data_IF_202417272612
#
_entry.id   IF_202417272612
#
_cell.length_a   1.000
_cell.length_b   1.000
_cell.length_c   1.000
_cell.angle_alpha   90.00
_cell.angle_beta   90.00
_cell.angle_gamma   90.00
#
_symmetry.space_group_name_H-M   'P 1'
#
loop_
_entity.id
_entity.type
_entity.pdbx_description
1 polymer ?
#
# COMPACT_ATOMS: atom_id res chain seq x y z
N UNK A 1 11.47 54.33 5.25
CA UNK A 1 11.88 53.49 4.15
C UNK A 1 12.50 52.21 4.43
N UNK A 2 13.35 51.77 5.14
CA UNK A 2 13.73 50.45 5.30
C UNK A 2 12.56 49.56 6.14
N UNK A 3 11.64 50.07 7.09
CA UNK A 3 11.08 49.60 8.04
C UNK A 3 9.80 49.20 6.95
N UNK A 4 9.56 50.08 5.93
CA UNK A 4 8.41 50.17 4.97
C UNK A 4 8.81 49.28 4.12
N UNK A 5 9.76 48.88 3.20
CA UNK A 5 10.04 48.08 2.36
C UNK A 5 10.24 46.60 3.30
N UNK A 6 10.63 46.46 4.40
CA UNK A 6 10.34 45.11 5.05
C UNK A 6 8.86 44.72 5.64
N UNK A 7 8.22 45.65 5.35
CA UNK A 7 6.96 45.77 5.98
C UNK A 7 5.92 45.40 4.47
N UNK A 8 6.32 45.96 3.72
CA UNK A 8 5.91 45.24 2.35
C UNK A 8 6.17 43.96 1.58
N UNK A 9 7.39 43.59 1.99
CA UNK A 9 8.00 42.43 1.39
C UNK A 9 7.42 41.43 2.37
N UNK A 10 7.01 41.14 3.71
CA UNK A 10 6.01 40.66 4.28
C UNK A 10 4.85 40.07 4.06
N UNK A 11 4.36 41.67 3.88
CA UNK A 11 2.98 41.55 3.81
C UNK A 11 2.86 40.62 2.35
N UNK A 12 3.70 41.01 1.08
CA UNK A 12 3.40 39.96 0.02
C UNK A 12 3.72 38.50 0.35
N UNK A 13 4.77 38.15 1.28
CA UNK A 13 5.01 36.80 1.75
C UNK A 13 3.11 36.14 1.97
N UNK A 14 2.61 36.76 3.17
CA UNK A 14 1.48 36.52 3.37
C UNK A 14 0.64 36.47 2.76
N UNK A 15 0.63 37.11 1.29
CA UNK A 15 -0.95 37.14 0.62
C UNK A 15 -0.06 36.21 -0.52
N UNK A 16 1.38 35.63 -0.52
CA UNK A 16 0.99 34.34 -1.34
C UNK A 16 0.96 33.12 -0.63
N UNK A 17 0.89 32.91 0.38
CA UNK A 17 0.61 31.85 1.37
C UNK A 17 -0.97 31.78 0.95
N UNK A 18 -1.67 32.63 1.64
CA UNK A 18 -3.01 32.76 1.31
C UNK A 18 -3.27 32.21 0.16
N UNK A 19 -3.29 33.20 -0.59
CA UNK A 19 -3.30 32.75 -2.38
C UNK A 19 -3.37 31.17 -2.41
N UNK A 20 -1.84 30.37 -1.93
CA UNK A 20 -1.82 28.91 -2.43
C UNK A 20 -2.87 27.98 -1.92
N UNK A 21 -2.81 29.08 -0.40
CA UNK A 21 -3.87 27.83 0.13
C UNK A 21 -5.54 28.15 -0.01
N UNK A 22 -5.83 28.83 -0.60
CA UNK A 22 -7.24 29.15 -0.92
C UNK A 22 -7.51 28.75 -3.09
N UNK A 23 -6.46 28.35 -3.14
CA UNK A 23 -6.09 28.22 -4.58
C UNK A 23 -6.13 26.59 -4.64
N UNK A 24 -5.26 26.50 -4.02
CA UNK A 24 -4.97 24.50 -4.12
C UNK A 24 -5.60 23.69 -3.09
N UNK A 25 -5.93 24.24 -1.67
CA UNK A 25 -6.95 23.27 -0.70
C UNK A 25 -8.44 23.62 -0.98
N UNK A 26 -9.15 22.10 -0.82
CA UNK A 26 -10.61 22.18 -0.96
C UNK A 26 -11.08 22.35 0.28
N UNK A 27 -11.46 23.25 1.27
CA UNK A 27 -12.22 23.06 2.42
C UNK A 27 -13.33 24.39 2.09
N UNK A 28 -14.45 24.21 3.20
CA UNK A 28 -15.42 25.05 2.82
C UNK A 28 -15.37 26.33 3.63
N UNK A 29 -13.80 26.37 3.01
CA UNK A 29 -13.86 28.34 4.14
C UNK A 29 -12.31 28.78 3.27
N UNK A 30 -12.49 30.09 3.01
CA UNK A 30 -11.10 30.88 2.43
C UNK A 30 -10.95 32.05 3.56
N UNK A 31 -9.25 31.59 3.43
CA UNK A 31 -8.23 32.75 4.29
C UNK A 31 -8.49 33.80 3.78
N UNK A 32 -8.59 35.01 4.68
CA UNK A 32 -8.00 36.61 4.47
C UNK A 32 -7.26 37.02 6.02
N UNK A 33 -6.49 38.10 5.20
CA UNK A 33 -5.92 38.79 6.41
C UNK A 33 -6.40 40.25 6.81
N UNK A 34 -6.85 40.15 8.14
CA UNK A 34 -7.18 41.51 7.82
C UNK A 34 -6.26 42.69 8.42
N UNK A 35 -5.40 42.73 9.23
CA UNK A 35 -4.45 43.52 9.81
C UNK A 35 -2.93 44.00 9.05
N UNK A 36 -2.93 43.55 8.04
CA UNK A 36 -1.71 43.29 7.25
C UNK A 36 -0.62 44.44 7.34
N UNK A 37 -1.27 45.66 6.98
CA UNK A 37 -0.96 46.83 7.10
C UNK A 37 -0.42 47.26 8.80
N UNK A 38 -1.25 47.26 9.72
CA UNK A 38 -0.87 47.86 10.73
C UNK A 38 0.62 46.31 11.53
N UNK A 39 0.16 45.49 10.84
CA UNK A 39 1.63 44.37 11.68
C UNK A 39 3.02 44.56 10.33
N UNK A 40 2.72 45.15 9.19
CA UNK A 40 3.27 45.98 8.49
C UNK A 40 4.24 46.96 8.70
N UNK A 41 3.44 47.83 9.87
CA UNK A 41 4.18 49.05 10.25
C UNK A 41 4.43 48.88 11.76
N UNK A 42 3.99 47.67 12.25
CA UNK A 42 4.83 47.19 13.47
C UNK A 42 3.67 48.03 14.73
N UNK A 43 2.57 48.28 14.27
CA UNK A 43 1.33 48.51 14.89
C UNK A 43 0.28 47.57 15.72
N UNK A 44 0.69 46.63 15.26
CA UNK A 44 0.31 45.56 15.68
C UNK A 44 1.20 44.47 15.70
N UNK A 45 1.49 43.53 16.70
CA UNK A 45 2.15 41.97 16.83
C UNK A 45 1.89 41.03 15.98
N UNK A 46 0.73 40.56 15.65
CA UNK A 46 0.44 38.98 15.17
C UNK A 46 -0.82 39.47 13.88
N UNK A 47 -0.05 39.01 12.98
CA UNK A 47 -1.00 38.82 11.71
C UNK A 47 -2.24 38.39 12.28
N UNK A 48 -3.72 38.88 11.72
CA UNK A 48 -4.84 38.13 12.31
C UNK A 48 -5.64 37.79 10.65
N UNK A 49 -5.88 35.81 10.76
CA UNK A 49 -6.49 35.49 10.40
C UNK A 49 -7.83 35.57 10.37
N UNK A 50 -8.71 35.48 9.52
CA UNK A 50 -10.28 35.70 9.59
C UNK A 50 -10.54 34.49 8.02
N UNK A 51 -11.29 33.84 8.70
CA UNK A 51 -11.99 32.52 8.10
C UNK A 51 -13.25 32.87 7.07
N UNK A 52 -13.51 33.08 6.39
CA UNK A 52 -14.66 33.10 5.53
C UNK A 52 -15.29 31.60 5.23
N UNK A 53 -16.41 31.03 6.01
CA UNK A 53 -17.09 29.91 5.43
C UNK A 53 -18.16 30.38 4.39
N UNK A 54 -18.25 29.40 3.77
CA UNK A 54 -19.08 29.39 2.58
C UNK A 54 -20.01 28.03 1.97
N UNK A 55 -21.44 28.41 2.08
CA UNK A 55 -21.96 26.88 2.06
C UNK A 55 -22.70 26.70 0.48
N UNK A 56 -22.39 27.84 -0.52
CA UNK A 56 -22.78 28.28 -1.52
C UNK A 56 -23.82 29.23 -1.05
N UNK A 57 -24.81 29.11 -0.36
CA UNK A 57 -25.52 30.32 -0.27
C UNK A 57 -25.22 31.26 0.64
N UNK A 58 -24.85 31.04 1.77
CA UNK A 58 -24.36 32.06 2.68
C UNK A 58 -23.25 32.35 3.23
N UNK A 59 -21.98 33.39 3.53
CA UNK A 59 -21.16 33.30 3.51
C UNK A 59 -20.58 34.20 5.22
N UNK A 60 -20.30 33.58 5.86
CA UNK A 60 -20.19 33.79 7.42
C UNK A 60 -18.94 34.14 7.73
N UNK A 61 -18.04 35.68 8.35
CA UNK A 61 -16.92 35.39 9.38
C UNK A 61 -17.18 34.76 10.29
N UNK A 62 -15.62 33.33 10.66
CA UNK A 62 -16.23 32.55 11.62
C UNK A 62 -14.55 32.79 12.20
N UNK A 63 -14.91 32.76 13.24
CA UNK A 63 -13.59 32.65 14.61
C UNK A 63 -12.71 31.17 14.40
N UNK A 64 -11.65 30.88 14.60
CA UNK A 64 -10.84 30.10 14.52
C UNK A 64 -11.48 28.75 15.86
N UNK A 65 -11.90 29.08 16.86
CA UNK A 65 -11.98 27.88 17.52
C UNK A 65 -13.28 27.25 17.19
N UNK A 66 -14.31 28.46 16.64
CA UNK A 66 -15.66 27.96 16.34
C UNK A 66 -15.53 27.12 14.94
N UNK A 67 -14.92 27.53 13.88
CA UNK A 67 -14.26 27.15 12.61
C UNK A 67 -13.75 25.55 13.02
N UNK A 68 -13.06 25.28 14.08
CA UNK A 68 -12.24 24.07 14.53
C UNK A 68 -13.07 23.15 15.24
N UNK A 69 -14.22 23.85 15.71
CA UNK A 69 -15.52 22.54 16.09
C UNK A 69 -16.26 21.77 14.84
N UNK A 70 -16.18 22.25 13.78
CA UNK A 70 -17.28 22.16 12.41
C UNK A 70 -16.42 21.48 12.09
N UNK A 71 -15.14 21.86 11.28
CA UNK A 71 -14.27 20.63 10.57
C UNK A 71 -13.97 19.59 11.21
N UNK A 72 -14.36 18.90 9.80
CA UNK A 72 -13.41 17.23 9.48
C UNK A 72 -12.31 17.14 10.36
N UNK A 73 -11.72 16.41 10.26
CA UNK A 73 -10.44 15.64 10.50
C UNK A 73 -9.29 16.24 9.50
N UNK A 74 -10.17 16.11 8.23
CA UNK A 74 -9.11 16.12 7.05
C UNK A 74 -9.04 18.19 7.02
N UNK A 75 -9.82 18.72 6.96
CA UNK A 75 -9.99 19.92 6.85
C UNK A 75 -9.43 20.95 8.24
N UNK A 76 -9.41 19.66 9.25
CA UNK A 76 -8.65 20.29 10.85
C UNK A 76 -6.94 20.31 9.87
N UNK A 77 -6.62 19.37 8.85
CA UNK A 77 -5.16 18.95 8.69
C UNK A 77 -4.56 19.87 8.09
N UNK A 78 -6.09 20.60 6.60
CA UNK A 78 -5.07 21.44 6.03
C UNK A 78 -5.18 22.81 7.06
N UNK A 79 -5.58 23.63 7.51
CA UNK A 79 -5.09 24.11 8.92
C UNK A 79 -3.92 24.02 9.42
N UNK A 80 -3.61 23.32 9.56
CA UNK A 80 -2.21 22.42 10.11
C UNK A 80 -1.35 23.55 9.17
N UNK A 81 -1.28 22.66 7.61
CA UNK A 81 -0.52 22.61 7.09
C UNK A 81 -0.18 24.17 6.24
N UNK A 82 -1.51 25.10 7.02
CA UNK A 82 -1.15 26.36 6.42
C UNK A 82 -0.13 27.01 7.13
N UNK A 83 0.11 26.92 8.51
CA UNK A 83 1.13 27.07 9.67
C UNK A 83 2.60 26.17 8.91
N UNK A 84 2.88 25.26 8.56
CA UNK A 84 3.92 24.96 7.36
C UNK A 84 4.07 25.60 6.54
N UNK A 85 3.10 25.72 5.29
CA UNK A 85 3.34 27.19 4.41
C UNK A 85 3.63 28.57 4.96
N UNK A 86 3.20 28.84 5.42
CA UNK A 86 3.96 29.92 6.82
C UNK A 86 5.51 29.79 7.12
N UNK A 87 5.87 28.91 7.72
CA UNK A 87 7.32 28.89 8.02
C UNK A 87 7.88 28.48 6.79
N UNK A 88 7.43 27.85 6.07
CA UNK A 88 8.31 27.72 4.79
C UNK A 88 8.88 28.77 3.66
N UNK A 89 7.77 29.54 4.16
CA UNK A 89 8.01 31.05 2.89
C UNK A 89 8.88 31.94 3.91
N UNK A 90 9.17 32.14 4.69
CA UNK A 90 9.90 32.72 6.00
C UNK A 90 11.25 31.94 5.80
N UNK A 91 11.32 30.58 5.79
CA UNK A 91 12.52 30.25 5.40
C UNK A 91 13.40 30.46 4.60
N UNK A 92 12.45 30.14 3.15
CA UNK A 92 12.60 30.71 1.63
C UNK A 92 13.43 32.06 1.52
N UNK A 93 12.78 32.93 2.64
CA UNK A 93 13.27 34.57 2.41
C UNK A 93 14.51 34.68 3.09
N UNK A 94 14.91 34.01 4.56
CA UNK A 94 15.55 34.01 5.16
C UNK A 94 17.18 33.32 4.49
N UNK A 95 16.97 32.61 3.24
CA UNK A 95 18.08 31.55 2.63
C UNK A 95 18.42 30.74 3.68
N UNK A 96 18.59 30.19 4.93
CA UNK A 96 18.66 29.43 5.60
C UNK A 96 18.59 27.81 4.95
N UNK A 97 19.19 27.35 5.39
CA UNK A 97 19.48 25.74 4.64
C UNK A 97 18.99 25.22 6.35
N UNK A 98 17.23 24.54 6.08
CA UNK A 98 16.58 23.60 7.08
C UNK A 98 15.84 22.36 6.24
N UNK A 99 15.77 21.41 7.33
CA UNK A 99 15.32 20.29 7.41
C UNK A 99 14.22 20.47 7.53
N UNK A 100 13.30 19.99 6.87
CA UNK A 100 11.54 19.27 7.70
C UNK A 100 11.61 17.90 7.88
N UNK A 101 11.53 17.40 9.08
CA UNK A 101 10.74 16.36 9.34
C UNK A 101 9.60 16.03 9.18
N UNK A 102 8.80 15.70 8.54
CA UNK A 102 7.01 15.07 8.44
C UNK A 102 7.02 13.68 8.23
N UNK A 103 5.96 13.92 9.25
CA UNK A 103 5.80 12.43 9.89
C UNK A 103 3.72 12.53 9.71
N UNK A 104 3.72 11.44 8.87
CA UNK A 104 2.34 11.01 8.22
C UNK A 104 1.20 12.04 7.99
N UNK A 105 2.11 12.92 7.23
CA UNK A 105 0.62 13.76 6.66
C UNK A 105 -0.13 13.31 5.98
N UNK A 106 0.41 12.78 5.01
CA UNK A 106 -1.13 12.41 4.18
C UNK A 106 -2.32 11.27 4.99
N UNK A 107 -2.74 11.23 6.19
CA UNK A 107 -3.69 10.72 7.01
C UNK A 107 -4.72 11.23 7.34
N UNK A 108 -5.50 10.74 7.08
CA UNK A 108 -6.81 11.92 7.10
C UNK A 108 -7.48 12.90 6.28
N UNK A 109 -6.80 13.10 4.83
CA UNK A 109 -6.92 14.07 4.00
C UNK A 109 -7.75 13.24 2.98
N UNK A 110 -8.75 14.11 2.66
CA UNK A 110 -9.32 14.11 1.58
C UNK A 110 -8.87 13.86 0.60
N UNK A 111 -9.13 13.12 -0.84
CA UNK A 111 -8.90 12.83 -1.96
C UNK A 111 -8.00 14.06 -2.83
N UNK A 112 -9.11 15.11 -2.69
CA UNK A 112 -9.07 16.30 -3.60
C UNK A 112 -7.17 17.12 -2.78
N UNK A 113 -7.75 17.24 -1.59
CA UNK A 113 -6.56 17.79 -0.74
C UNK A 113 -4.87 16.97 -0.73
N UNK A 114 -5.14 15.77 -0.87
CA UNK A 114 -3.76 15.04 -1.05
C UNK A 114 -2.88 15.22 -2.55
N UNK A 115 -3.57 15.83 -3.38
CA UNK A 115 -2.61 16.34 -4.60
C UNK A 115 -1.74 17.81 -4.39
N UNK A 116 -2.76 17.87 -3.50
CA UNK A 116 -2.16 20.26 -2.83
C UNK A 116 -0.89 19.69 -2.59
N UNK A 117 -0.97 18.67 -1.60
CA UNK A 117 0.17 18.10 -0.59
C UNK A 117 0.89 17.96 -1.22
N UNK A 118 0.71 17.09 -1.99
CA UNK A 118 2.06 16.25 -3.09
C UNK A 118 2.66 17.35 -3.85
N UNK A 119 2.34 18.20 -4.59
CA UNK A 119 2.66 19.54 -5.07
C UNK A 119 3.41 20.23 -4.22
N UNK A 120 3.24 20.57 -2.90
CA UNK A 120 3.56 21.50 -1.81
C UNK A 120 5.01 21.08 -2.03
N UNK A 121 4.98 19.37 -1.26
CA UNK A 121 5.94 18.75 -0.99
C UNK A 121 7.00 18.76 -2.11
N UNK A 122 6.76 18.58 -3.34
CA UNK A 122 7.64 18.62 -4.58
C UNK A 122 8.23 20.28 -4.78
N UNK A 123 7.61 21.20 -4.53
CA UNK A 123 8.34 22.60 -4.41
C UNK A 123 8.86 22.76 -3.69
N UNK A 124 8.94 22.29 -2.10
CA UNK A 124 9.93 22.39 -1.19
C UNK A 124 11.06 21.28 -1.49
N UNK A 125 10.99 19.95 -2.03
CA UNK A 125 12.04 19.17 -2.64
C UNK A 125 13.06 19.77 -3.52
N UNK A 126 12.58 20.86 -4.21
CA UNK A 126 13.07 21.29 -5.62
C UNK A 126 13.83 22.87 -4.97
N UNK A 127 13.53 22.99 -4.08
CA UNK A 127 14.25 24.04 -2.78
C UNK A 127 15.46 23.79 -2.88
N UNK A 128 16.33 24.62 -3.38
CA UNK A 128 18.07 24.19 -2.67
C UNK A 128 18.36 24.26 -1.55
N UNK A 129 17.82 24.94 -0.55
CA UNK A 129 18.18 25.03 1.07
C UNK A 129 17.48 24.31 1.58
N UNK A 130 16.25 23.55 1.16
CA UNK A 130 15.68 22.20 1.94
C UNK A 130 15.92 21.13 1.97
N UNK A 131 15.65 20.53 2.79
CA UNK A 131 16.31 18.96 3.35
C UNK A 131 15.13 18.45 4.05
N UNK A 132 14.30 17.00 3.17
CA UNK A 132 12.67 16.46 3.48
C UNK A 132 12.93 15.56 4.02
N UNK A 133 12.77 14.87 5.26
CA UNK A 133 12.84 13.29 5.39
C UNK A 133 11.28 13.26 5.39
N UNK A 134 10.66 12.69 5.06
CA UNK A 134 8.82 12.04 5.01
C UNK A 134 9.22 10.45 5.34
N UNK A 135 8.22 10.50 6.87
CA UNK A 135 7.58 9.75 7.09
C UNK A 135 6.17 9.34 7.03
N UNK A 136 5.61 8.17 6.75
CA UNK A 136 4.20 7.16 6.25
C UNK A 136 4.39 5.93 6.28
N UNK A 137 3.89 5.63 6.89
CA UNK A 137 3.12 4.28 6.79
C UNK A 137 1.97 3.99 5.55
N UNK A 138 1.27 5.11 5.12
CA UNK A 138 0.37 4.94 4.23
C UNK A 138 1.33 4.86 2.28
N UNK A 139 1.30 3.25 2.20
CA UNK A 139 1.65 2.93 1.03
C UNK A 139 1.39 3.78 -0.44
N UNK A 140 0.19 4.20 -0.41
CA UNK A 140 -0.15 4.44 -1.73
C UNK A 140 0.45 5.99 -1.97
N UNK A 141 0.46 6.63 -0.78
CA UNK A 141 1.07 8.00 -0.13
C UNK A 141 2.72 7.95 -0.83
N UNK A 142 3.55 7.04 -0.40
CA UNK A 142 4.72 6.42 -0.73
C UNK A 142 5.18 6.41 -2.01
N UNK A 143 4.28 5.76 -2.81
CA UNK A 143 4.04 5.68 -4.42
C UNK A 143 3.97 7.00 -5.14
N UNK A 144 3.11 7.49 -4.43
CA UNK A 144 2.33 8.70 -5.35
C UNK A 144 3.55 10.01 -5.35
N UNK A 145 4.69 9.87 -4.23
CA UNK A 145 5.73 10.90 -3.69
C UNK A 145 6.56 10.48 -5.33
N UNK A 146 7.05 8.89 -5.30
CA UNK A 146 7.45 8.32 -6.01
C UNK A 146 7.27 8.55 -7.68
N UNK A 147 6.03 8.94 -7.62
CA UNK A 147 5.48 8.61 -8.99
C UNK A 147 5.51 10.41 -9.78
N UNK A 148 5.48 11.33 -8.52
CA UNK A 148 5.08 12.83 -9.05
C UNK A 148 6.80 13.68 -8.91
N UNK A 149 7.77 11.91 -8.72
CA UNK A 149 9.18 12.35 -8.85
C UNK A 149 9.65 13.73 -7.21
N UNK A 150 9.10 13.33 -6.36
CA UNK A 150 9.37 14.01 -5.12
C UNK A 150 10.60 13.84 -4.44
N UNK A 151 10.79 12.28 -4.04
CA UNK A 151 12.12 11.57 -4.52
C UNK A 151 12.10 10.55 -5.06
N UNK A 152 13.52 10.14 -5.17
CA UNK A 152 14.20 9.43 -5.92
C UNK A 152 14.00 7.91 -5.48
N UNK A 153 13.92 6.91 -5.96
CA UNK A 153 13.86 5.18 -5.52
C UNK A 153 14.99 4.85 -4.53
N UNK A 154 16.54 5.49 -4.97
CA UNK A 154 17.78 5.63 -3.99
C UNK A 154 17.36 6.59 -3.14
N UNK A 155 16.89 7.26 -2.28
CA UNK A 155 16.59 7.63 -1.26
C UNK A 155 15.19 7.50 -0.41
N UNK A 156 14.37 5.85 -0.76
CA UNK A 156 13.69 5.43 0.07
C UNK A 156 14.37 4.28 0.43
N UNK A 157 13.44 4.28 2.21
CA UNK A 157 13.66 2.98 2.80
C UNK A 157 12.71 2.64 3.85
N UNK A 158 12.91 1.21 3.67
CA UNK A 158 11.73 0.95 4.58
C UNK A 158 11.89 0.75 5.94
N UNK A 159 11.66 1.07 7.07
CA UNK A 159 11.48 0.78 8.58
C UNK A 159 11.04 -0.26 8.80
N UNK A 160 12.04 -0.85 9.58
CA UNK A 160 11.59 -1.70 10.09
C UNK A 160 11.85 -2.28 11.80
N UNK A 161 10.88 -2.51 12.61
CA UNK A 161 11.36 -2.74 14.24
C UNK A 161 11.35 -4.10 14.32
N UNK A 162 12.36 -4.63 14.49
CA UNK A 162 12.59 -5.77 15.22
C UNK A 162 12.74 -6.22 16.61
N UNK A 163 13.56 -7.45 17.47
CA UNK A 163 13.70 -7.15 18.73
C UNK A 163 14.99 -6.19 19.01
N UNK A 164 14.89 -5.59 19.91
CA UNK A 164 15.57 -4.44 20.48
C UNK A 164 16.51 -3.71 19.48
N UNK A 165 15.91 -4.13 18.36
CA UNK A 165 16.93 -2.75 16.89
C UNK A 165 15.58 -1.65 15.64
N UNK A 166 15.88 -1.11 14.99
CA UNK A 166 15.49 -0.63 14.20
C UNK A 166 16.24 -0.63 12.52
N UNK A 167 15.73 -1.01 11.91
CA UNK A 167 16.78 -1.05 10.77
C UNK A 167 15.94 -0.68 9.27
N UNK A 168 16.51 0.14 8.61
CA UNK A 168 16.32 0.86 7.61
C UNK A 168 16.76 -0.06 6.14
N UNK A 169 15.98 -0.19 5.47
CA UNK A 169 16.10 -1.41 4.10
C UNK A 169 15.87 -0.52 2.89
N UNK A 170 16.76 -0.34 2.22
CA UNK A 170 16.33 0.47 0.95
C UNK A 170 14.89 0.06 0.18
N UNK A 171 14.22 0.47 0.07
CA UNK A 171 12.84 0.14 -0.75
C UNK A 171 13.53 -0.21 -1.94
N UNK A 172 13.72 -1.68 -2.55
CA UNK A 172 13.61 -2.36 -3.71
C UNK A 172 12.29 -2.82 -4.53
N UNK A 173 12.02 -3.07 -5.84
CA UNK A 173 10.61 -3.37 -6.43
C UNK A 173 9.09 -3.07 -6.24
N UNK A 174 9.42 -1.85 -5.35
CA UNK A 174 8.29 -0.78 -5.54
C UNK A 174 8.32 -0.62 -7.05
N UNK A 175 8.45 0.10 -7.76
CA UNK A 175 7.92 0.75 -9.42
C UNK A 175 7.05 -0.17 -9.46
N UNK A 176 7.32 -1.49 -9.76
CA UNK A 176 6.15 -2.43 -10.36
C UNK A 176 7.19 -3.85 -10.67
N UNK A 177 6.54 -4.71 -9.01
CA UNK A 177 7.02 -5.84 -8.45
C UNK A 177 6.75 -6.99 -9.62
N UNK A 178 5.59 -6.96 -10.51
CA UNK A 178 5.45 -8.00 -11.55
C UNK A 178 6.31 -7.67 -12.75
N UNK A 179 6.43 -6.57 -13.16
CA UNK A 179 7.32 -6.95 -14.28
C UNK A 179 8.95 -6.95 -14.29
N UNK A 180 9.37 -6.17 -12.96
CA UNK A 180 11.25 -6.23 -12.25
C UNK A 180 11.01 -7.35 -12.05
N UNK A 181 10.25 -7.41 -11.00
CA UNK A 181 10.40 -8.94 -10.05
C UNK A 181 9.96 -10.34 -10.67
N UNK A 182 8.49 -10.24 -10.85
CA UNK A 182 8.20 -11.57 -10.74
C UNK A 182 8.16 -12.41 -12.34
N UNK A 183 7.74 -10.96 -13.48
CA UNK A 183 7.80 -12.00 -14.38
C UNK A 183 9.33 -12.26 -15.11
N UNK A 184 10.53 -11.39 -14.53
CA UNK A 184 12.07 -11.30 -15.09
C UNK A 184 12.39 -12.93 -14.44
N UNK A 185 12.35 -12.59 -12.97
CA UNK A 185 12.88 -14.30 -12.33
C UNK A 185 12.49 -14.89 -12.15
N UNK A 186 11.00 -15.37 -13.26
CA UNK A 186 10.50 -16.84 -12.98
C UNK A 186 11.31 -17.76 -13.55
N UNK A 187 12.24 -18.03 -13.81
CA UNK A 187 13.06 -18.75 -14.77
C UNK A 187 14.10 -18.90 -13.84
N UNK A 188 14.50 -18.32 -12.79
CA UNK A 188 15.44 -18.14 -12.29
C UNK A 188 15.46 -17.97 -10.20
N UNK A 189 14.22 -17.89 -10.01
CA UNK A 189 14.02 -18.10 -8.35
C UNK A 189 12.56 -18.62 -8.48
N UNK A 190 12.76 -19.48 -7.34
CA UNK A 190 11.73 -20.52 -6.98
C UNK A 190 10.33 -19.19 -5.94
N UNK A 191 10.82 -18.36 -5.45
CA UNK A 191 10.14 -17.62 -4.16
C UNK A 191 8.96 -16.92 -5.63
N UNK A 192 9.76 -16.12 -6.43
CA UNK A 192 9.41 -15.46 -7.69
C UNK A 192 8.62 -16.00 -8.38
N UNK A 193 8.64 -17.06 -8.49
CA UNK A 193 8.32 -18.29 -9.77
C UNK A 193 6.44 -18.39 -8.87
N UNK A 194 6.84 -18.56 -7.44
CA UNK A 194 5.40 -19.50 -7.18
C UNK A 194 4.38 -17.78 -6.65
N UNK A 195 4.94 -16.95 -6.63
CA UNK A 195 4.33 -15.93 -6.35
C UNK A 195 4.09 -14.94 -7.91
N UNK A 196 4.54 -15.40 -8.59
CA UNK A 196 3.76 -15.06 -10.21
C UNK A 196 2.75 -15.59 -10.77
N UNK A 197 1.93 -16.75 -10.00
CA UNK A 197 0.84 -17.33 -10.36
C UNK A 197 -0.22 -16.56 -9.81
N UNK A 198 -0.87 -16.11 -9.19
CA UNK A 198 -2.18 -15.19 -9.30
C UNK A 198 -2.25 -14.40 -10.27
N UNK A 199 -0.64 -13.57 -10.28
CA UNK A 199 -0.82 -12.33 -11.50
C UNK A 199 -0.85 -12.95 -12.53
N UNK A 200 -0.04 -14.07 -13.30
CA UNK A 200 -0.62 -14.80 -14.91
C UNK A 200 -1.81 -15.25 -14.62
N UNK A 201 -2.11 -15.71 -13.48
CA UNK A 201 -3.69 -16.14 -13.44
C UNK A 201 -4.59 -15.55 -14.02
N UNK A 202 -4.92 -13.92 -13.26
CA UNK A 202 -5.51 -12.15 -13.38
C UNK A 202 -5.18 -12.08 -15.02
N UNK A 203 -4.04 -12.39 -15.50
CA UNK A 203 -4.02 -11.90 -17.11
C UNK A 203 -4.04 -12.91 -17.89
N UNK A 204 -4.89 -14.00 -17.65
CA UNK A 204 -5.34 -15.19 -18.36
C UNK A 204 -6.93 -14.93 -18.34
N UNK A 205 -7.37 -14.31 -17.03
CA UNK A 205 -9.00 -13.90 -16.77
C UNK A 205 -9.21 -12.81 -17.54
N UNK A 206 -8.63 -11.81 -17.80
CA UNK A 206 -8.73 -10.51 -18.46
C UNK A 206 -8.16 -10.88 -20.15
N UNK A 207 -7.84 -11.88 -20.08
CA UNK A 207 -7.69 -12.10 -21.78
C UNK A 207 -8.09 -13.04 -22.29
N UNK A 208 -8.48 -14.16 -21.46
CA UNK A 208 -8.84 -15.39 -22.61
C UNK A 208 -10.43 -15.60 -21.48
N UNK A 209 -10.58 -15.25 -20.40
CA UNK A 209 -11.82 -15.40 -19.45
C UNK A 209 -11.77 -16.51 -18.63
N UNK A 210 -13.03 -16.61 -17.64
CA UNK A 210 -12.51 -17.66 -16.43
C UNK A 210 -12.62 -19.10 -16.59
N UNK A 211 -12.91 -19.41 -17.68
CA UNK A 211 -13.42 -21.01 -18.70
C UNK A 211 -11.72 -21.37 -19.58
N UNK A 212 -11.19 -20.44 -19.55
CA UNK A 212 -9.59 -21.23 -19.92
C UNK A 212 -9.39 -22.20 -19.07
N UNK A 213 -8.37 -23.12 -19.34
CA UNK A 213 -7.96 -24.08 -19.01
C UNK A 213 -6.82 -24.25 -18.92
N UNK A 214 -6.30 -23.16 -18.84
CA UNK A 214 -4.60 -22.76 -18.23
C UNK A 214 -5.00 -21.61 -16.73
N UNK A 215 -6.25 -20.85 -17.06
CA UNK A 215 -6.92 -20.42 -16.05
C UNK A 215 -7.15 -21.13 -14.90
N UNK A 216 -8.41 -22.02 -15.26
CA UNK A 216 -7.98 -23.59 -14.01
C UNK A 216 -7.52 -24.16 -13.68
N UNK A 217 -6.17 -24.41 -13.95
CA UNK A 217 -4.72 -24.65 -13.68
C UNK A 217 -4.32 -23.75 -12.43
N UNK A 218 -4.18 -22.66 -12.98
CA UNK A 218 -3.37 -21.61 -11.96
C UNK A 218 -3.88 -21.47 -11.05
N UNK A 219 -5.77 -21.59 -11.20
CA UNK A 219 -6.56 -21.73 -9.99
C UNK A 219 -6.17 -22.58 -9.19
N UNK A 220 -6.11 -23.93 -9.51
CA UNK A 220 -6.03 -25.30 -8.64
C UNK A 220 -4.34 -25.12 -7.86
N UNK A 221 -3.80 -24.11 -8.14
CA UNK A 221 -2.68 -24.10 -7.73
C UNK A 221 -2.93 -22.99 -6.67
N UNK A 222 -3.59 -22.21 -6.48
CA UNK A 222 -3.97 -21.03 -5.57
C UNK A 222 -5.32 -21.59 -4.37
N UNK A 223 -5.64 -22.96 -4.93
CA UNK A 223 -6.67 -23.60 -3.98
C UNK A 223 -6.43 -25.07 -4.30
N UNK A 224 -6.80 -26.01 -3.09
CA UNK A 224 -6.58 -27.71 -3.36
C UNK A 224 -7.79 -27.85 -4.22
N UNK A 225 -7.84 -28.35 -4.97
CA UNK A 225 -8.44 -29.13 -6.22
C UNK A 225 -7.64 -30.65 -6.08
N UNK A 226 -8.86 -31.47 -7.05
CA UNK A 226 -8.07 -32.89 -7.13
C UNK A 226 -6.76 -33.09 -8.02
N UNK A 227 -7.02 -32.00 -8.92
CA UNK A 227 -5.75 -31.81 -9.84
C UNK A 227 -4.31 -31.10 -9.34
N UNK A 228 -4.50 -30.29 -8.12
CA UNK A 228 -3.34 -29.68 -7.79
C UNK A 228 -2.09 -30.47 -7.75
N UNK A 229 -2.10 -31.55 -6.98
CA UNK A 229 -0.85 -32.34 -6.68
C UNK A 229 0.02 -32.70 -7.70
N UNK A 230 -0.89 -32.72 -9.25
CA UNK A 230 -0.46 -33.57 -10.62
C UNK A 230 0.08 -32.12 -11.25
N UNK A 231 -0.78 -31.44 -11.13
CA UNK A 231 0.27 -29.80 -12.41
C UNK A 231 1.87 -29.73 -12.16
N UNK A 232 2.71 -30.09 -12.85
CA UNK A 232 4.16 -30.25 -12.95
C UNK A 232 4.74 -28.47 -13.47
N UNK A 233 5.92 -28.32 -12.64
CA UNK A 233 6.73 -27.12 -13.28
C UNK A 233 6.72 -26.68 -14.96
N UNK A 234 6.82 -28.16 -15.53
CA UNK A 234 6.81 -27.92 -17.40
C UNK A 234 5.51 -27.61 -17.40
N UNK A 235 4.68 -27.84 -17.17
CA UNK A 235 3.40 -27.24 -17.34
C UNK A 235 3.10 -25.51 -17.09
N UNK A 236 3.75 -25.20 -15.90
CA UNK A 236 3.95 -23.60 -14.97
C UNK A 236 4.51 -22.91 -16.46
N UNK A 237 5.74 -23.85 -16.72
CA UNK A 237 6.72 -23.42 -17.59
C UNK A 237 6.20 -22.59 -18.88
N UNK A 238 4.86 -23.41 -20.03
CA UNK A 238 4.31 -24.10 -21.21
C UNK A 238 3.41 -22.85 -21.09
N UNK A 239 2.48 -22.50 -19.75
CA UNK A 239 1.63 -21.47 -19.31
C UNK A 239 2.13 -20.03 -19.66
N UNK A 240 3.23 -19.37 -18.86
CA UNK A 240 4.11 -18.53 -18.58
C UNK A 240 4.21 -18.03 -19.85
N UNK A 241 5.46 -18.79 -21.11
CA UNK A 241 5.74 -18.96 -21.84
C UNK A 241 4.53 -18.31 -23.22
N UNK A 242 3.06 -18.87 -22.81
CA UNK A 242 2.54 -18.97 -23.76
C UNK A 242 1.80 -17.56 -23.73
N UNK A 243 1.82 -17.04 -22.57
CA UNK A 243 1.20 -16.00 -21.56
C UNK A 243 1.44 -14.75 -22.27
N UNK A 244 3.18 -14.70 -21.94
CA UNK A 244 4.00 -13.53 -22.25
C UNK A 244 4.58 -13.66 -23.63
N UNK A 245 3.87 -14.36 -24.41
CA UNK A 245 4.08 -14.48 -26.11
C UNK A 245 6.39 -14.56 -26.20
N UNK A 246 6.81 -15.55 -25.40
CA UNK A 246 8.21 -15.91 -25.09
C UNK A 246 8.96 -16.12 -26.38
N UNK A 247 9.62 -15.20 -27.34
CA UNK A 247 10.38 -15.90 -28.32
C UNK A 247 11.19 -16.39 -28.49
N UNK A 248 11.87 -17.01 -27.25
CA UNK A 248 12.74 -18.02 -26.38
C UNK A 248 11.56 -18.18 -25.32
N UNK A 249 11.02 -19.90 -25.65
CA UNK A 249 10.83 -20.57 -24.60
C UNK A 249 11.74 -21.18 -23.19
N UNK A 250 12.11 -20.06 -22.10
CA UNK A 250 12.51 -20.72 -21.16
C UNK A 250 11.74 -21.81 -20.71
N UNK A 251 12.74 -22.67 -19.23
CA UNK A 251 12.31 -23.88 -18.57
C UNK A 251 13.27 -23.51 -17.21
N UNK A 252 12.32 -23.91 -16.53
CA UNK A 252 13.03 -23.93 -15.01
C UNK A 252 13.14 -25.22 -14.74
N UNK A 253 14.36 -25.46 -13.68
CA UNK A 253 15.21 -26.44 -14.32
C UNK A 253 14.47 -28.12 -13.23
N UNK A 254 13.50 -27.42 -12.29
CA UNK A 254 12.72 -29.21 -11.75
C UNK A 254 12.08 -29.45 -12.53
N UNK A 255 11.88 -29.79 -13.77
CA UNK A 255 11.45 -30.95 -15.08
C UNK A 255 9.74 -30.63 -13.98
N UNK A 256 10.09 -32.21 -14.30
CA UNK A 256 8.02 -32.46 -13.78
C UNK A 256 7.74 -32.49 -12.39
N UNK A 257 8.77 -32.37 -11.15
CA UNK A 257 8.43 -31.80 -10.11
C UNK A 257 7.32 -31.19 -9.71
N UNK A 258 6.04 -31.91 -8.99
CA UNK A 258 5.17 -31.02 -8.74
C UNK A 258 4.99 -29.07 -8.28
N UNK A 259 4.10 -28.76 -9.04
CA UNK A 259 4.02 -26.85 -8.06
C UNK A 259 4.11 -26.77 -6.83
N UNK A 260 3.08 -27.52 -6.54
CA UNK A 260 2.96 -27.66 -4.93
C UNK A 260 3.83 -27.95 -3.52
N UNK A 261 5.24 -29.04 -3.70
CA UNK A 261 6.13 -29.43 -3.57
C UNK A 261 7.20 -28.36 -3.65
N UNK A 262 7.67 -27.33 -4.84
CA UNK A 262 8.14 -25.94 -4.82
C UNK A 262 7.32 -24.81 -4.38
N UNK A 263 6.27 -24.90 -3.76
CA UNK A 263 5.29 -23.79 -3.36
C UNK A 263 5.21 -23.88 -1.66
N UNK A 264 5.79 -25.16 -1.13
CA UNK A 264 5.91 -25.67 0.24
C UNK A 264 7.21 -25.05 0.82
N UNK A 265 8.21 -25.80 -0.33
CA UNK A 265 9.44 -25.38 -0.01
C UNK A 265 10.31 -24.14 0.04
N UNK A 266 9.53 -23.67 -0.72
CA UNK A 266 9.57 -21.81 -0.73
C UNK A 266 8.72 -21.13 0.98
N UNK A 267 7.78 -21.93 1.05
CA UNK A 267 6.84 -21.34 2.11
C UNK A 267 7.79 -21.70 3.52
N UNK A 268 8.65 -22.40 3.72
CA UNK A 268 9.29 -22.55 4.67
C UNK A 268 11.12 -21.30 4.45
N UNK A 269 11.49 -21.34 3.55
CA UNK A 269 12.15 -20.45 3.28
C UNK A 269 11.57 -19.26 3.30
N UNK A 270 10.60 -18.92 3.41
CA UNK A 270 10.05 -17.88 3.90
C UNK A 270 9.76 -16.98 5.40
N UNK A 271 9.72 -18.58 5.94
CA UNK A 271 9.65 -18.62 7.47
C UNK A 271 10.38 -17.91 7.73
N UNK A 272 11.76 -18.00 7.57
CA UNK A 272 13.09 -17.70 8.11
C UNK A 272 14.06 -16.55 7.28
N UNK A 273 13.10 -16.12 6.36
CA UNK A 273 13.39 -14.20 5.66
C UNK A 273 13.49 -13.44 6.35
N UNK A 274 14.66 -13.02 6.11
CA UNK A 274 15.06 -11.31 7.09
C UNK A 274 13.44 -10.78 6.35
N UNK A 275 12.95 -9.74 7.23
CA UNK A 275 12.12 -8.70 7.36
C UNK A 275 12.65 -7.84 6.40
N UNK A 276 11.54 -8.07 5.12
CA UNK A 276 11.40 -6.38 4.45
C UNK A 276 10.39 -6.46 3.71
N UNK A 277 10.27 -5.64 2.89
CA UNK A 277 8.65 -5.42 1.86
C UNK A 277 8.17 -6.75 1.57
N UNK A 278 9.28 -7.77 0.89
CA UNK A 278 8.82 -8.95 0.68
C UNK A 278 7.49 -9.52 0.12
N UNK A 279 7.50 -8.79 -1.21
CA UNK A 279 6.11 -9.23 -1.62
C UNK A 279 5.91 -10.52 -1.93
N UNK A 280 6.87 -11.18 -2.47
CA UNK A 280 7.18 -12.20 -3.12
C UNK A 280 6.30 -13.50 -1.58
N UNK A 281 7.46 -13.04 -0.71
CA UNK A 281 7.16 -14.15 0.49
C UNK A 281 6.21 -14.14 1.25
N UNK A 282 5.21 -13.10 1.14
CA UNK A 282 3.79 -12.69 1.62
C UNK A 282 2.43 -13.26 0.53
N UNK A 283 2.76 -13.52 -0.77
CA UNK A 283 1.98 -14.11 -1.75
C UNK A 283 2.05 -15.33 -1.69
N UNK A 284 3.78 -15.82 -1.23
CA UNK A 284 3.93 -17.34 -0.88
C UNK A 284 3.58 -18.12 -0.20
N UNK A 285 3.59 -17.27 1.24
CA UNK A 285 3.13 -17.66 2.65
C UNK A 285 1.42 -17.85 2.67
N UNK A 286 0.96 -16.51 1.68
CA UNK A 286 -0.37 -16.91 1.99
C UNK A 286 -1.25 -17.91 0.87
N UNK A 287 -0.55 -18.58 -0.13
CA UNK A 287 -0.99 -19.34 -1.07
C UNK A 287 -0.77 -20.50 -0.20
N UNK A 288 0.40 -21.04 0.45
CA UNK A 288 0.99 -21.97 0.90
C UNK A 288 -0.30 -22.51 2.33
N UNK A 289 -0.51 -21.33 3.21
CA UNK A 289 -1.42 -20.96 3.89
C UNK A 289 -2.82 -21.58 3.82
N UNK A 290 -3.18 -21.47 2.33
CA UNK A 290 -4.61 -21.67 2.37
C UNK A 290 -4.59 -23.05 1.75
N UNK A 291 -3.45 -23.16 0.55
CA UNK A 291 -3.40 -24.90 0.28
C UNK A 291 -3.62 -26.19 1.38
N UNK A 292 -2.40 -25.27 2.26
CA UNK A 292 -2.20 -26.59 3.68
C UNK A 292 -3.81 -26.71 4.52
N UNK A 293 -4.71 -25.67 4.28
CA UNK A 293 -6.01 -25.52 5.57
C UNK A 293 -6.86 -25.93 4.82
N UNK A 294 -6.46 -25.88 2.88
CA UNK A 294 -8.02 -26.67 2.55
C UNK A 294 -7.59 -28.12 2.34
N UNK A 295 -6.48 -28.49 2.64
CA UNK A 295 -5.96 -29.52 2.44
C UNK A 295 -6.58 -30.59 3.61
N UNK A 296 -5.98 -30.00 4.69
CA UNK A 296 -6.74 -30.32 5.89
C UNK A 296 -8.00 -30.50 6.34
N UNK A 297 -9.08 -29.23 5.47
CA UNK A 297 -10.38 -29.33 5.91
C UNK A 297 -10.97 -30.33 4.79
N UNK A 298 -10.48 -30.59 3.48
CA UNK A 298 -10.63 -31.96 2.76
C UNK A 298 -10.89 -33.43 3.05
N UNK A 299 -9.72 -33.34 3.76
CA UNK A 299 -9.42 -34.68 4.20
C UNK A 299 -9.79 -34.79 5.19
N UNK A 300 -10.30 -33.96 6.39
CA UNK A 300 -11.48 -34.38 7.58
C UNK A 300 -12.78 -34.32 7.16
N UNK A 301 -13.16 -33.24 6.22
CA UNK A 301 -14.67 -33.37 5.36
C UNK A 301 -14.91 -34.84 4.72
N UNK A 302 -13.78 -35.84 4.38
CA UNK A 302 -14.23 -36.79 3.47
C UNK A 302 -14.83 -36.72 2.49
N UNK A 303 -15.44 -36.16 1.97
CA UNK A 303 -16.61 -35.84 1.06
C UNK A 303 -16.29 -35.16 -0.40
N UNK A 304 -15.74 -35.91 -0.88
CA UNK A 304 -15.12 -35.34 -2.76
C UNK A 304 -16.40 -35.19 -3.27
N UNK A 305 -17.93 -35.40 -3.59
CA UNK A 305 -18.95 -35.45 -3.96
C UNK A 305 -19.51 -33.46 -3.46
N UNK A 306 -18.85 -33.31 -2.25
CA UNK A 306 -18.93 -31.67 -2.08
C UNK A 306 -17.76 -30.80 -2.28
N UNK A 307 -16.71 -31.76 -2.23
CA UNK A 307 -15.32 -30.69 -2.49
C UNK A 307 -14.89 -30.58 -3.73
N UNK A 308 -15.50 -31.19 -4.74
CA UNK A 308 -15.02 -31.34 -5.98
C UNK A 308 -16.63 -30.13 -6.54
N UNK A 309 -17.52 -30.21 -6.19
CA UNK A 309 -18.75 -29.49 -6.55
C UNK A 309 -18.50 -27.65 -6.04
N UNK A 310 -17.32 -27.61 -5.48
CA UNK A 310 -17.31 -26.14 -5.05
C UNK A 310 -16.55 -25.30 -6.29
N UNK A 311 -17.44 -24.30 -7.24
CA UNK A 311 -17.17 -23.65 -7.76
C UNK A 311 -16.14 -22.16 -7.53
N UNK A 312 -16.76 -21.32 -6.67
CA UNK A 312 -16.44 -20.37 -6.10
C UNK A 312 -16.43 -20.24 -4.08
N UNK A 313 -15.51 -19.24 -3.96
CA UNK A 313 -15.05 -19.09 -2.68
C UNK A 313 -15.00 -20.29 -1.50
N UNK A 314 -13.84 -21.27 -2.50
CA UNK A 314 -13.97 -22.52 -1.99
C UNK A 314 -13.24 -22.41 -0.61
N UNK A 315 -12.26 -22.13 0.17
CA UNK A 315 -11.75 -21.80 1.30
C UNK A 315 -13.03 -21.47 2.31
N UNK A 316 -13.90 -20.57 2.44
CA UNK A 316 -14.91 -20.47 2.43
C UNK A 316 -16.32 -21.07 3.22
N UNK A 317 -16.40 -21.75 1.82
CA UNK A 317 -17.62 -23.05 2.20
C UNK A 317 -16.82 -24.49 2.53
N UNK A 318 -15.39 -24.33 2.18
CA UNK A 318 -14.98 -25.55 3.17
C UNK A 318 -15.12 -25.47 4.95
N UNK A 319 -14.78 -24.28 4.94
CA UNK A 319 -14.71 -23.89 6.73
C UNK A 319 -15.97 -24.10 7.30
N UNK A 320 -17.11 -23.61 6.49
CA UNK A 320 -18.47 -23.67 6.87
C UNK A 320 -18.82 -24.39 6.88
N UNK A 321 -18.89 -25.70 6.20
CA UNK A 321 -18.82 -27.25 6.12
C UNK A 321 -18.31 -28.17 7.24
N UNK A 322 -17.10 -27.42 6.88
CA UNK A 322 -16.11 -28.48 8.14
C UNK A 322 -16.74 -28.12 10.13
N UNK A 323 -17.08 -26.49 10.52
CA UNK A 323 -17.94 -25.80 11.47
C UNK A 323 -18.62 -26.64 11.65
N UNK A 324 -20.03 -26.56 10.47
CA UNK A 324 -21.25 -26.96 10.61
C UNK A 324 -21.57 -28.68 10.55
N UNK A 325 -20.32 -29.26 10.08
CA UNK A 325 -20.40 -30.58 10.33
C UNK A 325 -20.24 -31.26 11.86
N UNK A 326 -19.24 -29.95 13.03
CA UNK A 326 -18.84 -30.43 14.15
C UNK A 326 -17.48 -30.75 14.11
N UNK A 327 -16.84 -30.31 13.28
CA UNK A 327 -15.37 -30.86 12.75
C UNK A 327 -14.55 -29.91 13.62
N UNK A 328 -13.26 -30.41 14.41
CA UNK A 328 -12.43 -29.59 15.14
C UNK A 328 -12.63 -29.08 16.19
N UNK A 329 -11.33 -28.51 17.03
CA UNK A 329 -12.18 -27.50 18.31
C UNK A 329 -11.66 -26.29 17.90
N UNK A 330 -12.03 -25.45 19.40
CA UNK A 330 -12.34 -24.28 18.57
C UNK A 330 -10.98 -23.21 18.30
N UNK A 331 -10.05 -24.17 19.03
CA UNK A 331 -8.68 -23.47 18.36
C UNK A 331 -8.47 -23.96 16.79
N UNK A 332 -8.67 -24.86 16.17
CA UNK A 332 -8.75 -25.15 14.70
C UNK A 332 -9.89 -24.41 14.22
N UNK A 333 -10.98 -24.57 14.67
CA UNK A 333 -11.74 -23.29 14.14
C UNK A 333 -11.43 -22.10 13.50
N UNK A 334 -10.34 -21.77 14.93
CA UNK A 334 -10.56 -19.77 14.64
C UNK A 334 -8.86 -19.95 13.96
N UNK A 335 -7.91 -21.09 14.21
CA UNK A 335 -7.05 -20.89 13.24
C UNK A 335 -7.56 -20.57 11.31
N UNK A 336 -8.65 -21.89 11.10
CA UNK A 336 -9.04 -21.49 9.47
C UNK A 336 -9.92 -20.26 9.76
N UNK A 337 -10.35 -19.74 10.55
CA UNK A 337 -11.51 -18.63 10.64
C UNK A 337 -10.17 -17.37 10.23
N UNK A 338 -8.69 -17.43 10.67
CA UNK A 338 -7.98 -16.13 10.17
C UNK A 338 -7.35 -16.53 9.24
N UNK A 339 -7.63 -18.04 8.54
CA UNK A 339 -7.04 -18.25 7.05
C UNK A 339 -8.02 -17.65 5.97
N UNK A 340 -9.39 -17.45 6.37
CA UNK A 340 -10.24 -17.21 5.65
C UNK A 340 -10.40 -15.62 5.57
N UNK A 341 -9.75 -14.85 6.84
CA UNK A 341 -10.12 -13.47 6.37
C UNK A 341 -8.70 -12.89 6.38
N UNK A 342 -7.22 -13.40 6.15
CA UNK A 342 -6.45 -12.98 6.41
C UNK A 342 -5.91 -13.37 5.04
N UNK A 343 -5.92 -14.28 3.84
CA UNK A 343 -5.10 -14.75 2.61
C UNK A 343 -5.92 -14.39 1.55
N UNK A 344 -7.13 -13.79 1.41
CA UNK A 344 -7.77 -13.34 0.00
C UNK A 344 -6.62 -12.69 -0.96
N UNK A 345 -6.80 -11.06 -0.21
CA UNK A 345 -6.06 -10.24 -1.23
C UNK A 345 -4.88 -10.25 -1.93
N UNK A 346 -4.15 -11.49 -0.87
CA UNK A 346 -2.86 -12.01 -1.49
C UNK A 346 -2.70 -12.86 -2.87
N UNK A 347 -4.09 -13.51 -2.63
CA UNK A 347 -3.87 -14.75 -3.96
C UNK A 347 -4.78 -14.02 -5.16
N UNK A 348 -5.53 -13.18 -5.02
CA UNK A 348 -6.31 -12.13 -6.12
C UNK A 348 -5.43 -11.33 -6.54
N UNK A 349 -4.21 -11.57 -6.29
CA UNK A 349 -3.62 -10.20 -6.96
C UNK A 349 -4.00 -9.44 -8.25
N UNK A 350 -4.43 -8.33 -8.39
CA UNK A 350 -4.56 -7.84 -9.91
C UNK A 350 -3.22 -6.89 -9.58
N UNK A 351 -2.63 -6.56 -10.87
CA UNK A 351 -1.94 -5.43 -11.05
C UNK A 351 -1.79 -4.08 -10.83
N UNK A 352 -3.57 -3.71 -10.13
CA UNK A 352 -3.13 -2.45 -10.19
C UNK A 352 -3.84 -2.72 -8.22
N UNK A 353 -3.84 -3.62 -7.41
CA UNK A 353 -4.05 -3.61 -6.34
C UNK A 353 -3.43 -4.28 -5.54
N UNK A 354 -2.21 -4.34 -4.99
CA UNK A 354 -1.16 -4.87 -4.70
C UNK A 354 -0.97 -3.99 -2.60
N UNK A 355 -1.38 -2.92 -2.51
CA UNK A 355 -1.09 -2.73 -1.34
C UNK A 355 -1.58 -3.14 0.08
N UNK A 356 -2.85 -3.86 -0.34
CA UNK A 356 -3.24 -4.53 0.74
C UNK A 356 -2.14 -5.91 1.18
N UNK A 357 -1.53 -6.25 0.29
CA UNK A 357 -0.29 -7.66 1.04
C UNK A 357 0.86 -6.85 1.63
N UNK A 358 0.90 -5.29 1.53
CA UNK A 358 1.76 -4.32 2.18
C UNK A 358 1.25 -4.41 3.62
N UNK A 359 0.24 -3.62 3.55
CA UNK A 359 -0.38 -3.47 4.74
C UNK A 359 -0.23 -4.90 6.03
N UNK A 360 -0.62 -6.18 5.13
CA UNK A 360 -0.48 -7.16 6.64
C UNK A 360 0.94 -7.77 6.61
N UNK A 361 1.20 -7.56 7.81
CA UNK A 361 2.58 -7.93 8.48
C UNK A 361 3.02 -8.85 8.00
N UNK A 362 4.27 -9.62 7.70
CA UNK A 362 5.03 -10.64 7.50
C UNK A 362 5.45 -11.88 8.52
N UNK A 363 5.12 -11.27 9.74
CA UNK A 363 4.96 -12.23 11.10
C UNK A 363 3.78 -12.58 11.28
N UNK A 364 2.50 -11.67 11.51
CA UNK A 364 1.46 -12.46 11.54
C UNK A 364 0.90 -13.79 10.14
N UNK A 365 1.69 -13.50 9.38
CA UNK A 365 1.41 -14.75 7.79
C UNK A 365 2.41 -15.84 8.32
N UNK A 366 3.64 -15.49 8.86
CA UNK A 366 4.56 -16.74 9.55
C UNK A 366 3.82 -17.57 10.82
N UNK A 367 3.43 -17.00 11.85
CA UNK A 367 2.30 -17.28 12.62
C UNK A 367 1.51 -18.11 11.68
N UNK A 368 0.46 -17.15 11.16
CA UNK A 368 -0.47 -18.46 10.83
C UNK A 368 -0.25 -19.45 10.06
N UNK A 369 0.79 -19.69 9.47
CA UNK A 369 1.38 -20.42 8.30
C UNK A 369 2.14 -21.84 8.92
N UNK A 370 2.22 -21.15 10.33
CA UNK A 370 3.21 -22.01 11.41
C UNK A 370 1.95 -23.29 11.85
N UNK A 371 0.84 -22.06 12.54
CA UNK A 371 -0.05 -22.51 13.50
C UNK A 371 -1.07 -23.76 12.39
N UNK A 372 -1.34 -23.51 10.81
CA UNK A 372 -2.39 -24.54 9.97
C UNK A 372 -1.37 -25.61 9.92
N UNK A 373 -0.06 -25.54 9.54
CA UNK A 373 0.77 -26.76 9.45
C UNK A 373 0.81 -27.55 10.76
N UNK A 374 0.21 -27.41 12.15
CA UNK A 374 -0.04 -28.19 13.16
C UNK A 374 -1.21 -28.40 13.29
N UNK A 375 -2.36 -28.49 12.47
CA UNK A 375 -3.83 -29.25 12.37
C UNK A 375 -3.73 -29.90 11.90
#
# INVERSE_FOLDING_TARGET
>A
KAIEQQAATESTQWDKVIKIFNERFFVPFTLRAENKHQVALGQDSMLKLVFEFNDGQESASVERDDLLSVLSNGEKKALYILNVLFEMEARKATGRETVFIIDDLADSFDYKNKYAIIQYLKEMADHANFKLILLTHNFDFFRTLLSRGVVGYNRCFMAQKGEGKVSLNQASHVKNPFIYGFKKNFFGNGMQRIASVPFVRNILEYTRGEDDPDYLKLTSLLHWKAESASIDNAELDRIFNETFQSSKKKKWNAGTKPVIDLLLEQAEEALIADEAINFENKVVLSIATRIVAEQHMVAVLDDPTFTDGITGNQTQALFQAYKGRGHGTDESRRILDDVVLMTPENIHVNSFMYEPIIDLSDAALRELFTRVKSL
#
